data_IF_120712807920
#
_entry.id   IF_120712807920
#
_cell.length_a   1.000
_cell.length_b   1.000
_cell.length_c   1.000
_cell.angle_alpha   90.00
_cell.angle_beta   90.00
_cell.angle_gamma   90.00
#
_symmetry.space_group_name_H-M   'P 1'
#
loop_
_entity.id
_entity.type
_entity.pdbx_description
1 polymer ?
#
# COMPACT_ATOMS: atom_id res chain seq x y z
N UNK A 1 17.01 -9.70 1.03
CA UNK A 1 16.05 -10.51 -0.11
C UNK A 1 14.78 -10.29 0.05
N UNK A 2 14.02 -10.21 -0.72
CA UNK A 2 12.39 -10.44 -0.37
C UNK A 2 12.39 -12.10 -1.35
N UNK A 3 11.33 -12.72 0.06
CA UNK A 3 10.90 -13.94 -0.44
C UNK A 3 9.41 -14.35 -0.26
N UNK A 4 8.97 -13.10 -0.31
CA UNK A 4 7.04 -12.72 0.32
C UNK A 4 6.76 -11.45 0.24
N UNK A 5 5.31 -12.12 -0.94
CA UNK A 5 4.60 -10.58 -1.28
C UNK A 5 3.24 -11.15 -0.96
N UNK A 6 2.81 -9.78 0.42
CA UNK A 6 1.19 -10.44 0.75
C UNK A 6 0.51 -9.02 0.67
N UNK A 7 -0.20 -9.05 -0.80
CA UNK A 7 -1.24 -7.88 -1.01
C UNK A 7 -2.61 -7.86 -0.17
N UNK A 8 -3.08 -7.21 0.40
CA UNK A 8 -4.35 -6.82 0.60
C UNK A 8 -5.02 -5.42 0.76
N UNK A 9 -6.21 -5.62 -0.05
CA UNK A 9 -7.25 -4.52 0.09
C UNK A 9 -7.12 -3.93 -1.28
N UNK A 10 -5.68 -3.99 -2.17
CA UNK A 10 -5.17 -3.43 -2.85
C UNK A 10 -5.94 -3.62 -4.63
N UNK A 11 -6.24 -2.57 -5.34
CA UNK A 11 -6.75 -2.72 -6.81
C UNK A 11 -8.05 -3.66 -7.10
N UNK A 12 -7.50 -5.22 -7.47
CA UNK A 12 -8.60 -5.90 -7.61
C UNK A 12 -8.44 -6.87 -6.52
N UNK A 13 -7.59 -7.04 -5.94
CA UNK A 13 -6.75 -8.23 -4.56
C UNK A 13 -7.43 -7.75 -3.69
N UNK A 14 -8.00 -8.95 -3.18
CA UNK A 14 -9.02 -8.59 -2.02
C UNK A 14 -7.66 -9.15 -0.65
N UNK A 15 -6.84 -10.55 -1.06
CA UNK A 15 -6.20 -10.73 -0.41
C UNK A 15 -5.36 -12.15 -1.60
N UNK A 16 -4.06 -11.73 -1.72
CA UNK A 16 -3.42 -12.08 -2.29
C UNK A 16 -1.99 -12.50 -1.90
N UNK A 17 -1.29 -14.00 -1.97
CA UNK A 17 0.08 -14.72 -1.26
C UNK A 17 0.82 -14.81 -2.52
N UNK A 18 2.12 -14.43 -2.45
CA UNK A 18 2.78 -14.68 -3.47
C UNK A 18 4.24 -15.30 -2.97
N UNK A 19 4.97 -16.11 -3.27
CA UNK A 19 5.87 -16.48 -3.03
C UNK A 19 6.98 -15.78 -3.99
N UNK A 20 8.45 -14.97 -3.35
CA UNK A 20 9.23 -14.55 -4.13
C UNK A 20 10.61 -15.50 -4.19
N UNK A 21 10.42 -16.57 -5.02
CA UNK A 21 11.54 -17.15 -5.04
C UNK A 21 12.48 -16.18 -6.01
N UNK A 22 14.11 -17.20 -6.85
CA UNK A 22 15.20 -16.45 -7.71
C UNK A 22 14.98 -17.39 -8.84
N UNK A 23 14.67 -17.11 -10.14
CA UNK A 23 13.62 -16.23 -10.52
C UNK A 23 12.42 -16.02 -10.40
N UNK A 24 11.65 -14.81 -10.23
CA UNK A 24 10.44 -14.79 -9.92
C UNK A 24 9.70 -14.41 -11.82
N UNK A 25 8.55 -14.81 -12.50
CA UNK A 25 7.92 -14.52 -13.38
C UNK A 25 6.32 -14.25 -13.26
N UNK A 26 5.89 -13.13 -13.24
CA UNK A 26 4.58 -12.65 -13.29
C UNK A 26 3.82 -12.88 -14.93
N UNK A 27 2.93 -13.83 -14.78
CA UNK A 27 1.91 -14.50 -16.38
C UNK A 27 0.83 -14.50 -16.22
N UNK A 28 -0.15 -14.32 -17.52
CA UNK A 28 -1.43 -14.36 -17.11
C UNK A 28 -1.95 -13.72 -18.12
N UNK A 29 -3.24 -13.80 -18.60
CA UNK A 29 -4.17 -13.00 -19.41
C UNK A 29 -4.03 -11.21 -18.96
N UNK A 30 -4.87 -10.55 -20.22
CA UNK A 30 -4.59 -8.93 -19.58
C UNK A 30 -5.40 -8.63 -18.54
N UNK A 31 -5.04 -8.15 -17.63
CA UNK A 31 -5.92 -7.57 -16.92
C UNK A 31 -6.31 -9.03 -15.80
N UNK A 32 -5.38 -9.64 -15.14
CA UNK A 32 -5.09 -10.66 -14.55
C UNK A 32 -4.84 -9.97 -12.75
N UNK A 33 -3.98 -8.90 -13.00
CA UNK A 33 -3.38 -8.03 -12.07
C UNK A 33 -1.59 -8.36 -11.49
N UNK A 34 -1.01 -8.80 -12.67
CA UNK A 34 0.35 -8.85 -12.97
C UNK A 34 0.71 -7.25 -12.38
N UNK A 35 0.59 -6.22 -13.28
CA UNK A 35 0.94 -5.09 -13.19
C UNK A 35 0.44 -4.25 -11.69
N UNK A 36 -0.69 -4.95 -11.01
CA UNK A 36 -1.15 -4.65 -9.65
C UNK A 36 -0.40 -5.00 -8.65
N UNK A 37 0.36 -6.14 -9.22
CA UNK A 37 1.51 -6.71 -8.25
C UNK A 37 2.66 -6.31 -8.26
N UNK A 38 2.86 -5.75 -9.24
CA UNK A 38 4.50 -4.71 -9.45
C UNK A 38 4.29 -3.23 -8.73
N UNK A 39 2.97 -2.95 -8.88
CA UNK A 39 2.40 -1.34 -8.45
C UNK A 39 2.26 -1.36 -6.60
N UNK A 40 2.03 -2.60 -6.00
CA UNK A 40 2.16 -2.87 -4.80
C UNK A 40 3.42 -3.30 -4.14
N UNK A 41 4.44 -3.63 -4.88
CA UNK A 41 5.34 -3.31 -4.49
C UNK A 41 5.95 -2.71 -4.49
N UNK A 42 5.80 -1.60 -5.18
CA UNK A 42 6.51 -0.37 -5.68
C UNK A 42 5.90 1.12 -4.26
N UNK A 43 4.72 0.65 -4.43
CA UNK A 43 3.79 1.40 -3.06
C UNK A 43 4.41 1.27 -1.79
N UNK A 44 4.66 -0.33 -1.33
CA UNK A 44 5.56 -0.82 -0.44
C UNK A 44 7.07 -0.22 -0.09
N UNK A 45 7.60 0.05 -1.42
CA UNK A 45 9.28 0.58 -1.50
C UNK A 45 8.74 2.13 -0.57
N UNK A 46 8.01 2.76 -1.83
CA UNK A 46 8.00 4.10 -1.15
C UNK A 46 7.68 4.56 0.19
N UNK A 47 6.56 3.74 -0.12
CA UNK A 47 6.13 4.03 2.07
C UNK A 47 6.97 3.86 2.83
N UNK A 48 8.05 2.58 2.76
CA UNK A 48 9.42 2.17 3.38
C UNK A 48 10.72 3.78 3.48
N UNK A 49 10.67 3.51 2.63
CA UNK A 49 11.53 5.18 2.25
C UNK A 49 10.82 6.39 2.79
N UNK A 50 9.66 6.36 2.48
CA UNK A 50 9.23 7.60 3.17
C UNK A 50 9.31 7.83 5.16
N UNK A 51 8.95 6.21 5.27
CA UNK A 51 8.64 6.14 6.70
C UNK A 51 10.32 5.93 7.57
N UNK A 52 11.08 5.72 6.68
CA UNK A 52 12.77 5.80 6.83
C UNK A 52 13.60 6.75 7.09
N UNK A 53 12.74 7.81 5.98
CA UNK A 53 13.46 9.55 6.25
C UNK A 53 12.79 9.98 6.88
N UNK A 54 11.38 9.99 7.20
CA UNK A 54 10.77 10.19 8.86
C UNK A 54 11.13 9.86 10.13
N UNK A 55 11.34 9.06 10.46
CA UNK A 55 11.59 8.76 11.35
C UNK A 55 12.95 7.27 11.55
N UNK A 56 14.13 7.10 11.01
CA UNK A 56 15.45 6.77 10.97
C UNK A 56 16.05 7.44 12.01
N UNK A 57 17.00 7.30 12.93
CA UNK A 57 17.12 8.01 14.17
C UNK A 57 16.78 8.47 14.68
N UNK A 58 14.69 9.16 15.05
CA UNK A 58 14.55 8.91 15.84
C UNK A 58 13.54 8.27 17.22
N UNK A 59 14.21 8.76 18.49
CA UNK A 59 13.81 7.71 19.49
C UNK A 59 12.11 7.23 19.93
N UNK A 60 11.11 8.15 19.47
CA UNK A 60 10.25 7.52 19.21
C UNK A 60 9.30 8.20 18.37
N UNK A 61 8.21 7.57 18.24
CA UNK A 61 6.82 7.57 17.10
C UNK A 61 5.74 8.26 18.14
N UNK A 62 5.06 9.16 17.36
CA UNK A 62 4.16 9.83 18.33
C UNK A 62 2.94 9.10 18.65
N UNK A 63 2.66 9.43 19.79
CA UNK A 63 1.53 8.14 20.28
C UNK A 63 0.20 9.19 19.42
N UNK A 64 -0.17 9.63 18.68
CA UNK A 64 -0.89 10.72 18.91
C UNK A 64 -0.55 11.03 16.34
N UNK A 65 -1.21 10.45 15.72
CA UNK A 65 -0.96 10.47 14.18
C UNK A 65 0.16 9.86 13.77
N UNK A 66 0.79 8.58 14.19
CA UNK A 66 1.70 7.94 14.05
C UNK A 66 1.88 7.76 12.26
N UNK A 67 1.18 8.03 11.66
CA UNK A 67 1.30 7.77 10.05
C UNK A 67 2.01 9.08 9.40
N UNK A 68 2.65 8.60 8.41
CA UNK A 68 3.62 9.24 7.67
C UNK A 68 3.00 9.20 6.30
N UNK A 69 2.61 11.22 5.62
CA UNK A 69 2.08 11.15 4.29
C UNK A 69 3.18 11.09 3.46
N UNK A 70 2.39 10.02 2.56
CA UNK A 70 2.92 9.82 1.03
C UNK A 70 2.17 10.86 -0.30
N UNK A 71 2.75 11.78 -0.72
CA UNK A 71 2.32 12.78 -1.87
C UNK A 71 1.78 11.61 -2.84
N UNK A 72 1.01 12.61 -3.64
CA UNK A 72 0.75 12.50 -5.17
C UNK A 72 2.65 12.07 -5.92
N UNK A 73 3.30 13.27 -5.50
CA UNK A 73 4.56 13.00 -6.35
C UNK A 73 5.45 12.52 -6.12
N UNK A 74 5.36 11.44 -4.52
CA UNK A 74 6.17 10.25 -5.01
C UNK A 74 5.21 9.14 -5.34
N UNK A 75 4.43 9.05 -5.69
CA UNK A 75 4.01 8.24 -6.60
C UNK A 75 4.28 7.94 -8.45
N UNK A 76 5.11 8.69 -8.42
CA UNK A 76 5.65 9.27 -10.03
C UNK A 76 5.60 7.85 -10.86
N UNK A 77 6.45 6.82 -9.92
CA UNK A 77 6.71 5.16 -10.37
C UNK A 77 5.08 4.48 -10.73
N UNK A 78 4.08 5.34 -10.09
CA UNK A 78 2.78 4.06 -9.73
C UNK A 78 1.93 4.99 -10.88
N UNK A 79 1.57 4.87 -12.23
CA UNK A 79 0.69 5.81 -12.87
C UNK A 79 -0.28 5.36 -12.66
N UNK A 80 -1.05 6.29 -11.92
CA UNK A 80 -2.63 6.29 -11.43
C UNK A 80 -3.23 7.74 -11.56
N UNK A 81 -4.62 7.81 -12.02
CA UNK A 81 -5.13 9.64 -12.32
C UNK A 81 -5.23 10.08 -10.66
N UNK A 82 -5.72 9.12 -9.47
CA UNK A 82 -5.99 9.22 -8.62
C UNK A 82 -5.78 8.05 -7.38
N UNK A 83 -5.11 8.64 -6.50
CA UNK A 83 -4.66 7.72 -5.27
C UNK A 83 -5.57 6.73 -5.16
N UNK A 84 -7.02 6.94 -4.70
CA UNK A 84 -8.27 6.13 -4.13
C UNK A 84 -8.04 4.59 -4.83
N UNK A 85 -7.95 5.08 -6.36
CA UNK A 85 -7.66 3.67 -7.21
C UNK A 85 -6.66 2.63 -6.74
N UNK A 86 -6.17 3.18 -5.55
CA UNK A 86 -4.60 1.74 -5.68
C UNK A 86 -5.89 1.32 -4.38
N UNK A 87 -6.92 1.40 -3.99
CA UNK A 87 -7.28 0.80 -2.96
C UNK A 87 -8.23 -0.20 -3.37
N UNK A 88 -8.82 -1.70 -3.23
CA UNK A 88 -9.80 -2.39 -3.38
C UNK A 88 -11.38 -1.36 -2.45
N UNK A 89 -12.43 -1.35 -4.31
CA UNK A 89 -13.64 -0.84 -4.05
C UNK A 89 -13.28 0.40 -3.87
N UNK A 90 -12.34 1.01 -3.88
CA UNK A 90 -11.77 2.77 -3.63
C UNK A 90 -12.26 3.12 -2.34
N UNK A 91 -12.67 2.39 -1.07
CA UNK A 91 -12.15 2.21 0.38
C UNK A 91 -11.17 2.53 1.03
N UNK A 92 -11.15 3.79 1.04
CA UNK A 92 -10.22 4.51 2.05
C UNK A 92 -10.36 5.32 3.37
N UNK A 93 -11.38 4.74 4.01
CA UNK A 93 -11.78 4.97 5.08
C UNK A 93 -12.78 4.16 6.34
N UNK A 94 -12.06 3.23 7.42
CA UNK A 94 -13.35 2.96 7.72
C UNK A 94 -13.59 3.35 8.99
N UNK A 95 -14.81 4.15 8.55
CA UNK A 95 -15.54 4.94 9.51
C UNK A 95 -16.31 4.45 10.23
N UNK A 96 -16.46 4.20 11.32
CA UNK A 96 -17.33 3.38 12.49
C UNK A 96 -17.62 4.50 13.31
N UNK A 97 -19.75 4.69 13.80
CA UNK A 97 -19.85 5.43 14.55
C UNK A 97 -20.08 4.81 16.20
N UNK A 98 -19.61 5.47 16.81
CA UNK A 98 -19.38 4.68 18.01
C UNK A 98 -20.43 5.69 18.72
N UNK A 99 -21.40 5.34 20.17
CA UNK A 99 -22.08 6.68 20.38
C UNK A 99 -22.37 7.60 19.49
N UNK A 100 -23.10 7.36 18.78
CA UNK A 100 -23.36 8.65 17.57
C UNK A 100 -22.20 9.59 17.07
N UNK A 101 -20.69 9.38 17.60
CA UNK A 101 -19.94 10.42 17.27
C UNK A 101 -18.82 9.02 15.94
N UNK A 102 -18.81 9.39 14.87
CA UNK A 102 -18.02 8.86 14.09
C UNK A 102 -16.53 9.24 14.14
N UNK A 103 -16.18 7.89 14.21
CA UNK A 103 -14.74 7.31 15.15
C UNK A 103 -14.07 6.71 13.27
N UNK A 104 -13.09 8.09 12.92
CA UNK A 104 -11.82 6.39 11.80
C UNK A 104 -10.96 5.65 12.93
N UNK A 105 -10.90 4.60 12.44
CA UNK A 105 -9.93 3.81 12.87
C UNK A 105 -8.84 4.01 12.47
#
# INVERSE_FOLDING_TARGET
>A
MLTKLTICNFKRFGEVEIELGSPVVFIGPNNSGKTSAMQALALWDIGLKRWNEKRSGKKSTPEKRPGVTVNRRDLVAIPIPDANLLWRGLHVRDVRRVNGQQRTS
#
